data_IF_663797891054
#
_entry.id   IF_663797891054
#
_cell.length_a   1.000
_cell.length_b   1.000
_cell.length_c   1.000
_cell.angle_alpha   90.00
_cell.angle_beta   90.00
_cell.angle_gamma   90.00
#
_symmetry.space_group_name_H-M   'P 1'
#
loop_
_entity.id
_entity.type
_entity.pdbx_description
1 polymer ?
#
# COMPACT_ATOMS: atom_id res chain seq x y z
N UNK A 1 -12.00 7.45 5.11
CA UNK A 1 -13.37 8.24 3.96
C UNK A 1 -14.74 7.27 3.63
N UNK A 2 -16.05 7.72 3.63
CA UNK A 2 -16.85 7.80 3.24
C UNK A 2 -18.02 7.99 2.89
N UNK A 3 -18.38 7.95 1.52
CA UNK A 3 -19.45 9.04 0.80
C UNK A 3 -19.36 9.03 -0.14
N UNK A 4 -20.21 9.64 -0.80
CA UNK A 4 -20.69 9.94 -2.56
C UNK A 4 -19.02 10.49 -2.59
N UNK A 5 -18.57 10.04 -4.27
CA UNK A 5 -17.72 10.53 -4.52
C UNK A 5 -17.06 12.23 -4.92
N UNK A 6 -18.31 12.23 -5.34
CA UNK A 6 -18.40 13.96 -6.00
C UNK A 6 -18.43 14.70 -4.68
N UNK A 7 -18.69 14.37 -3.23
CA UNK A 7 -18.95 14.88 -2.03
C UNK A 7 -17.82 14.79 -1.64
N UNK A 8 -16.14 14.40 -1.97
CA UNK A 8 -14.98 14.46 -1.60
C UNK A 8 -13.63 15.61 -2.30
N UNK A 9 -13.45 15.75 -1.51
CA UNK A 9 -12.04 16.60 -2.13
C UNK A 9 -11.15 16.03 -2.15
N UNK A 10 -10.30 16.59 -4.04
CA UNK A 10 -9.54 15.63 -4.44
C UNK A 10 -8.45 16.07 -3.06
N UNK A 11 -8.17 17.41 -2.39
CA UNK A 11 -7.25 17.11 -1.25
C UNK A 11 -7.34 16.21 -0.05
N UNK A 12 -8.42 16.27 0.21
CA UNK A 12 -8.54 14.48 1.43
C UNK A 12 -8.35 13.35 0.68
N UNK A 13 -8.98 13.23 -0.60
CA UNK A 13 -8.34 11.86 -1.43
C UNK A 13 -6.34 11.77 -1.72
N UNK A 14 -6.37 13.02 -2.14
CA UNK A 14 -4.43 12.87 -2.11
C UNK A 14 -3.69 12.11 -0.33
N UNK A 15 -4.10 12.95 0.20
CA UNK A 15 -3.93 12.62 1.96
C UNK A 15 -4.03 11.66 2.31
N UNK A 16 -5.00 10.80 1.88
CA UNK A 16 -5.43 9.22 2.01
C UNK A 16 -4.82 8.65 1.16
N UNK A 17 -4.21 8.64 0.05
CA UNK A 17 -3.11 8.15 -0.69
C UNK A 17 -1.74 8.16 -0.42
N UNK A 18 -1.61 9.55 0.20
CA UNK A 18 0.05 9.74 0.92
C UNK A 18 0.24 9.03 2.02
N UNK A 19 -0.66 8.90 2.91
CA UNK A 19 -1.02 8.25 3.94
C UNK A 19 -0.90 6.22 3.63
N UNK A 20 -1.68 5.85 2.63
CA UNK A 20 -2.21 4.56 2.60
C UNK A 20 -0.95 3.74 2.06
N UNK A 21 -0.78 4.69 1.13
CA UNK A 21 0.10 4.14 -0.30
C UNK A 21 1.40 4.85 -0.22
N UNK A 22 2.14 6.29 -0.30
CA UNK A 22 2.98 6.53 -0.32
C UNK A 22 3.56 6.41 0.72
N UNK A 23 3.21 6.22 1.73
CA UNK A 23 3.63 6.46 3.37
C UNK A 23 4.70 5.17 3.41
N UNK A 24 3.29 3.73 3.21
CA UNK A 24 4.18 2.20 2.69
C UNK A 24 5.48 2.30 1.78
N UNK A 25 5.28 3.34 0.80
CA UNK A 25 6.40 2.98 -0.28
C UNK A 25 7.18 3.63 0.59
N UNK A 26 7.81 5.01 0.82
CA UNK A 26 8.99 5.63 1.55
C UNK A 26 9.03 4.80 2.48
N UNK A 27 8.37 4.16 3.59
CA UNK A 27 8.97 3.67 4.36
C UNK A 27 9.58 2.09 4.04
N UNK A 28 9.52 1.09 3.00
CA UNK A 28 9.66 -0.04 2.10
C UNK A 28 11.17 0.72 1.50
N UNK A 29 11.06 1.60 0.63
CA UNK A 29 12.40 2.40 0.09
C UNK A 29 13.26 2.29 1.38
N UNK A 30 13.12 3.17 2.05
CA UNK A 30 14.33 3.11 3.51
C UNK A 30 14.56 1.70 3.99
N UNK A 31 14.25 0.94 4.06
CA UNK A 31 14.81 -0.21 4.99
C UNK A 31 14.71 -1.08 3.97
N UNK A 32 14.66 -1.46 2.53
CA UNK A 32 15.14 -2.33 1.64
C UNK A 32 16.06 -2.74 1.37
N UNK A 33 17.00 -1.82 1.37
CA UNK A 33 18.70 -1.68 0.89
C UNK A 33 19.48 -2.31 2.05
N UNK A 34 18.50 -2.14 3.46
CA UNK A 34 19.75 -2.96 4.54
C UNK A 34 19.18 -3.98 4.57
N UNK A 35 17.59 -4.37 4.55
CA UNK A 35 16.93 -5.64 4.74
C UNK A 35 18.38 -6.48 3.13
N UNK A 36 18.11 -6.38 2.08
CA UNK A 36 18.57 -7.26 1.10
C UNK A 36 20.28 -6.59 1.49
N UNK A 37 21.13 -6.12 1.93
CA UNK A 37 22.25 -5.95 2.32
C UNK A 37 22.72 -7.48 3.31
N UNK A 38 21.19 -7.89 4.06
CA UNK A 38 21.67 -8.95 5.52
C UNK A 38 21.02 -9.77 5.03
N UNK A 39 20.16 -10.14 3.89
CA UNK A 39 19.88 -11.45 3.49
C UNK A 39 18.91 -11.63 4.12
N UNK A 40 18.11 -10.45 4.86
CA UNK A 40 17.15 -11.07 5.98
C UNK A 40 16.20 -9.86 6.57
N UNK A 41 14.78 -10.20 6.61
CA UNK A 41 13.64 -9.23 7.07
C UNK A 41 12.53 -9.99 6.63
N UNK A 42 11.73 -8.91 7.09
CA UNK A 42 9.63 -9.35 7.44
C UNK A 42 9.49 -8.16 7.06
N UNK A 43 8.56 -7.52 6.35
CA UNK A 43 7.75 -6.66 5.86
C UNK A 43 6.12 -6.90 6.16
N UNK A 44 6.04 -6.60 6.84
CA UNK A 44 4.11 -6.82 7.15
C UNK A 44 3.22 -5.82 7.12
N UNK A 45 2.06 -5.95 5.55
CA UNK A 45 1.46 -4.75 5.26
C UNK A 45 -0.01 -5.21 5.85
N UNK A 46 -0.30 -3.85 6.30
CA UNK A 46 -1.94 -3.80 6.85
C UNK A 46 -2.73 -3.40 5.54
N UNK A 47 -3.42 -4.43 4.93
CA UNK A 47 -4.03 -4.31 4.14
C UNK A 47 -6.17 -3.67 4.58
N UNK A 48 -6.35 -4.46 3.31
CA UNK A 48 -8.19 -4.51 3.75
C UNK A 48 -8.90 -5.70 3.22
N UNK A 49 -10.21 -6.47 2.96
CA UNK A 49 -11.27 -6.70 2.19
C UNK A 49 -11.23 -6.14 0.94
N UNK A 50 -10.78 -4.59 1.24
CA UNK A 50 -11.53 -3.44 0.14
C UNK A 50 -9.84 -3.31 -1.09
N UNK A 51 -8.60 -4.25 -0.52
CA UNK A 51 -7.86 -4.60 -1.63
C UNK A 51 -8.12 -5.28 -2.45
N UNK A 52 -9.10 -6.53 -2.11
CA UNK A 52 -9.42 -7.47 -3.50
C UNK A 52 -10.91 -7.43 -4.07
N UNK A 53 -11.80 -6.23 -2.80
CA UNK A 53 -12.73 -6.18 -3.81
C UNK A 53 -13.38 -4.70 -3.65
N UNK A 54 -14.25 -4.07 -4.19
CA UNK A 54 -14.66 -2.95 -4.28
C UNK A 54 -16.04 -2.65 -3.25
N UNK A 55 -15.96 -1.74 -2.36
CA UNK A 55 -17.22 -1.45 -1.70
C UNK A 55 -17.98 -0.17 -1.89
N UNK A 56 -19.77 -0.03 -1.63
CA UNK A 56 -19.94 1.13 -1.86
C UNK A 56 -19.47 2.28 -1.16
N UNK A 57 -19.57 3.57 -1.73
CA UNK A 57 -18.80 4.68 -0.91
C UNK A 57 -17.58 4.67 -0.48
N UNK A 58 -16.90 3.59 -0.85
CA UNK A 58 -15.64 3.72 -0.42
C UNK A 58 -14.41 3.49 -1.68
N UNK A 59 -14.99 4.55 -2.56
CA UNK A 59 -14.43 4.24 -4.10
C UNK A 59 -12.57 4.58 -3.94
N UNK A 60 -11.99 5.45 -3.26
CA UNK A 60 -10.74 6.40 -3.05
C UNK A 60 -9.88 5.00 -2.17
N UNK A 61 -10.42 4.90 -0.91
CA UNK A 61 -10.26 4.08 0.22
C UNK A 61 -9.57 2.88 -0.33
N UNK A 62 -10.83 1.89 -1.17
CA UNK A 62 -10.60 0.71 -1.82
C UNK A 62 -9.45 0.92 -3.23
N UNK A 63 -9.71 2.02 -3.96
CA UNK A 63 -8.39 2.33 -5.13
C UNK A 63 -7.07 2.24 -3.89
N UNK A 64 -7.00 2.87 -2.68
CA UNK A 64 -5.92 3.11 -2.48
C UNK A 64 -5.13 1.49 -1.16
N UNK A 65 -6.09 0.49 -1.40
CA UNK A 65 -5.82 -0.75 -0.90
C UNK A 65 -5.68 -1.55 -2.03
N UNK A 66 -5.95 -1.43 -3.09
CA UNK A 66 -5.77 -2.04 -4.31
C UNK A 66 -4.14 -1.67 -3.97
N UNK A 67 -4.14 -0.38 -4.39
CA UNK A 67 -2.38 -0.08 -5.04
C UNK A 67 -1.45 -0.63 -3.75
N UNK A 68 -1.73 -0.87 -2.37
CA UNK A 68 -1.20 -1.58 -1.68
C UNK A 68 -0.79 -2.87 -2.00
N UNK A 69 -1.89 -3.66 -2.43
CA UNK A 69 -1.98 -4.85 -2.85
C UNK A 69 -0.97 -5.23 -4.02
N UNK A 70 -1.24 -4.45 -5.09
CA UNK A 70 -0.49 -4.44 -6.26
C UNK A 70 1.28 -3.89 -6.03
N UNK A 71 1.01 -3.01 -5.24
CA UNK A 71 2.58 -2.82 -4.59
C UNK A 71 3.21 -4.06 -3.88
N UNK A 72 2.87 -4.87 -3.11
CA UNK A 72 3.31 -6.09 -2.39
C UNK A 72 3.27 -7.09 -3.23
N UNK A 73 2.46 -7.41 -3.79
CA UNK A 73 2.67 -8.31 -4.99
C UNK A 73 3.93 -8.27 -5.70
N UNK A 74 4.01 -7.09 -6.66
CA UNK A 74 4.90 -7.09 -7.15
C UNK A 74 6.42 -6.90 -6.17
N UNK A 75 6.42 -6.41 -5.12
CA UNK A 75 7.52 -6.09 -4.59
C UNK A 75 8.35 -7.79 -3.86
N UNK A 76 6.97 -8.32 -3.85
CA UNK A 76 7.60 -9.83 -3.37
C UNK A 76 8.35 -10.91 -4.22
N UNK A 77 7.98 -10.60 -5.12
CA UNK A 77 8.87 -11.33 -6.36
C UNK A 77 10.08 -10.44 -6.24
N UNK A 78 10.48 -9.54 -5.71
CA UNK A 78 11.84 -9.16 -5.64
C UNK A 78 12.31 -9.92 -4.27
N UNK A 79 11.82 -9.31 -3.53
CA UNK A 79 12.42 -9.65 -1.75
C UNK A 79 12.76 -11.44 -1.62
N UNK A 80 11.82 -12.25 -2.45
CA UNK A 80 11.98 -13.12 -2.30
C UNK A 80 13.64 -13.78 -2.50
N UNK A 81 13.75 -12.86 -3.62
CA UNK A 81 15.31 -13.06 -3.76
C UNK A 81 16.49 -12.52 -2.66
N UNK A 82 15.89 -11.95 -2.24
CA UNK A 82 16.76 -11.48 -1.07
C UNK A 82 16.78 -12.28 0.22
N UNK A 83 15.92 -13.39 0.67
CA UNK A 83 15.56 -13.97 1.91
C UNK A 83 14.69 -12.90 2.84
N UNK A 84 13.78 -11.69 1.97
CA UNK A 84 13.16 -10.90 2.61
C UNK A 84 11.64 -11.67 2.46
N UNK A 85 10.88 -11.63 3.58
CA UNK A 85 8.97 -11.77 3.14
C UNK A 85 8.46 -10.59 3.42
#
# INVERSE_FOLDING_TARGET
MIGPLECQSIAAMKELFDTNFFGLARLVKEVLPDMKRRQSGHIVVMSSVMGIQGLLFNDVYSASKFAVEGFCESLAIQAMKFNIK
#
